data_IF_001034504785
#
_entry.id   IF_001034504785
#
_cell.length_a   1.000
_cell.length_b   1.000
_cell.length_c   1.000
_cell.angle_alpha   90.00
_cell.angle_beta   90.00
_cell.angle_gamma   90.00
#
_symmetry.space_group_name_H-M   'P 1'
#
loop_
_entity.id
_entity.type
_entity.pdbx_description
1 polymer ?
#
# COMPACT_ATOMS: atom_id res chain seq x y z
N UNK A 1 8.06 12.66 -15.90
CA UNK A 1 7.81 12.36 -14.72
C UNK A 1 6.32 13.37 -14.51
N UNK A 2 5.57 12.59 -15.00
CA UNK A 2 3.98 13.10 -14.76
C UNK A 2 3.50 12.20 -14.73
N UNK A 3 2.59 12.20 -13.36
CA UNK A 3 1.16 11.07 -12.81
C UNK A 3 2.26 9.41 -12.37
N UNK A 4 2.81 9.68 -11.41
CA UNK A 4 2.51 8.18 -10.68
C UNK A 4 1.35 8.11 -9.79
N UNK A 5 0.86 7.12 -9.61
CA UNK A 5 -0.19 7.11 -8.17
C UNK A 5 0.12 7.56 -6.96
N UNK A 6 -0.52 7.95 -6.31
CA UNK A 6 -0.32 8.50 -5.41
C UNK A 6 -0.53 8.03 -4.35
N UNK A 7 -0.95 6.91 -3.99
CA UNK A 7 -1.46 5.95 -3.09
C UNK A 7 -2.16 4.80 -3.75
N UNK A 8 -1.60 3.69 -3.63
CA UNK A 8 -2.64 2.13 -3.68
C UNK A 8 -2.97 1.89 -2.85
N UNK A 9 -4.08 1.55 -1.88
CA UNK A 9 -4.96 0.97 -1.28
C UNK A 9 -5.01 -0.25 -1.64
N UNK A 10 -4.42 -1.34 -0.86
CA UNK A 10 -4.59 -3.06 -1.59
C UNK A 10 -4.95 -3.22 0.02
N UNK A 11 -6.04 -3.55 -0.06
CA UNK A 11 -7.00 -4.33 1.12
C UNK A 11 -6.10 -5.69 0.55
N UNK A 12 -6.04 -6.86 2.03
CA UNK A 12 -5.71 -8.06 1.62
C UNK A 12 -6.99 -8.85 1.31
N UNK A 13 -8.15 -8.06 2.07
CA UNK A 13 -9.57 -8.84 1.75
C UNK A 13 -9.99 -9.09 0.28
N UNK A 14 -8.87 -8.47 -0.85
CA UNK A 14 -9.19 -8.11 -2.10
C UNK A 14 -8.90 -9.60 -2.81
N UNK A 15 -7.70 -10.02 -2.27
CA UNK A 15 -7.13 -10.80 -3.18
C UNK A 15 -7.92 -12.12 -2.39
N UNK A 16 -8.51 -12.57 -3.35
CA UNK A 16 -9.39 -13.94 -3.76
C UNK A 16 -8.62 -15.13 -3.96
N UNK A 17 -8.20 -16.08 -3.45
CA UNK A 17 -7.57 -17.74 -4.53
C UNK A 17 -8.15 -17.96 -5.50
N UNK A 18 -8.33 -17.28 -6.75
CA UNK A 18 -8.92 -17.79 -7.95
C UNK A 18 -8.01 -17.07 -8.86
N UNK A 19 -7.42 -18.05 -9.63
CA UNK A 19 -6.97 -17.45 -10.64
C UNK A 19 -7.13 -16.28 -11.64
N UNK A 20 -5.84 -15.17 -11.44
CA UNK A 20 -5.61 -14.43 -12.30
C UNK A 20 -4.53 -14.52 -13.38
N UNK A 21 -5.05 -14.49 -14.66
CA UNK A 21 -4.61 -13.95 -15.97
C UNK A 21 -4.36 -12.65 -15.91
N UNK A 22 -2.76 -11.92 -16.24
CA UNK A 22 -2.50 -11.49 -16.38
C UNK A 22 -2.88 -10.13 -17.48
N UNK A 23 -4.10 -9.38 -17.88
CA UNK A 23 -4.19 -8.47 -18.91
C UNK A 23 -4.20 -7.36 -18.20
N UNK A 24 -2.63 -6.62 -18.99
CA UNK A 24 -2.41 -5.35 -18.84
C UNK A 24 -3.46 -4.09 -19.57
N UNK A 25 -4.70 -4.10 -19.18
CA UNK A 25 -5.56 -3.07 -19.59
C UNK A 25 -5.49 -1.80 -18.63
N UNK A 26 -3.91 -1.31 -18.25
CA UNK A 26 -3.42 -0.30 -17.46
C UNK A 26 -4.13 1.31 -17.91
N UNK A 27 -4.39 1.39 -19.17
CA UNK A 27 -4.89 2.95 -19.54
C UNK A 27 -6.07 2.88 -19.44
N UNK A 28 -7.30 1.91 -19.76
CA UNK A 28 -8.64 1.89 -19.89
C UNK A 28 -9.04 2.58 -18.12
N UNK A 29 -8.64 1.45 -17.18
CA UNK A 29 -8.75 1.66 -16.35
C UNK A 29 -8.68 2.98 -15.14
N UNK A 30 -7.91 4.25 -15.69
CA UNK A 30 -7.56 5.32 -14.63
C UNK A 30 -9.30 6.41 -14.51
N UNK A 31 -9.97 6.02 -15.33
CA UNK A 31 -11.69 6.96 -15.22
C UNK A 31 -12.58 6.11 -14.08
N UNK A 32 -12.04 4.72 -14.61
CA UNK A 32 -13.39 3.74 -14.04
C UNK A 32 -12.52 3.82 -12.62
N UNK A 33 -11.60 3.66 -12.33
CA UNK A 33 -10.77 3.59 -10.75
C UNK A 33 -11.05 4.89 -10.38
N UNK A 34 -10.53 5.82 -10.86
CA UNK A 34 -11.21 7.35 -10.31
C UNK A 34 -12.97 7.69 -9.82
N UNK A 35 -13.59 6.68 -10.49
CA UNK A 35 -14.94 7.01 -9.93
C UNK A 35 -15.35 5.65 -9.17
N UNK A 36 -15.02 4.80 -9.17
CA UNK A 36 -15.24 3.87 -8.09
C UNK A 36 -14.32 4.00 -6.78
N UNK A 37 -13.25 4.42 -6.44
CA UNK A 37 -12.67 4.35 -5.94
C UNK A 37 -12.85 6.17 -4.97
N UNK A 38 -13.49 7.24 -5.70
CA UNK A 38 -13.75 8.39 -5.19
C UNK A 38 -15.47 7.71 -4.56
N UNK A 39 -15.73 6.98 -4.90
CA UNK A 39 -17.23 6.06 -4.53
C UNK A 39 -17.08 5.25 -3.25
N UNK A 40 -16.01 4.71 -3.17
CA UNK A 40 -15.56 4.00 -2.25
C UNK A 40 -15.17 4.70 -1.08
N UNK A 41 -14.21 5.54 -1.64
CA UNK A 41 -13.47 6.45 -0.47
C UNK A 41 -14.61 7.42 0.41
N UNK A 42 -16.00 7.65 -0.22
CA UNK A 42 -16.71 8.38 0.00
C UNK A 42 -17.88 7.44 0.87
N UNK A 43 -17.56 6.20 0.97
CA UNK A 43 -18.19 4.74 1.92
C UNK A 43 -17.69 4.63 3.21
N UNK A 44 -15.78 4.84 3.47
CA UNK A 44 -15.07 4.45 4.11
C UNK A 44 -15.17 4.98 5.64
N UNK A 45 -15.11 4.23 6.44
CA UNK A 45 -14.75 4.85 8.47
C UNK A 45 -13.61 5.95 8.07
N UNK A 46 -14.32 6.67 9.51
CA UNK A 46 -12.99 7.89 9.56
C UNK A 46 -11.55 6.79 9.81
N UNK A 47 -11.55 5.99 10.29
CA UNK A 47 -10.04 4.69 10.36
C UNK A 47 -9.26 5.10 9.02
N UNK A 48 -9.84 4.33 8.01
CA UNK A 48 -9.45 4.63 6.85
C UNK A 48 -8.63 5.64 6.25
N UNK A 49 -9.35 6.36 6.57
CA UNK A 49 -9.13 7.65 6.20
C UNK A 49 -7.99 7.92 6.74
N UNK A 50 -7.72 7.87 8.35
CA UNK A 50 -6.58 8.26 9.09
C UNK A 50 -5.59 7.40 8.64
N UNK A 51 -5.82 6.12 8.31
CA UNK A 51 -4.33 5.04 7.81
C UNK A 51 -3.76 5.75 6.12
N UNK A 52 -4.66 6.12 5.48
CA UNK A 52 -4.29 6.39 4.85
C UNK A 52 -3.70 7.79 5.11
N UNK A 53 -3.78 9.08 5.52
CA UNK A 53 -2.84 10.19 6.39
C UNK A 53 -1.94 9.51 6.44
N UNK A 54 -1.43 8.01 7.17
CA UNK A 54 -0.32 7.99 7.66
C UNK A 54 0.69 7.47 7.01
N UNK A 55 0.46 6.65 5.70
CA UNK A 55 1.24 6.73 4.61
C UNK A 55 1.31 7.93 3.83
N UNK A 56 0.32 8.95 3.53
CA UNK A 56 0.78 9.99 2.55
C UNK A 56 2.18 10.50 3.56
N UNK A 57 1.66 10.61 4.74
CA UNK A 57 3.55 11.25 5.52
C UNK A 57 4.73 10.16 4.86
N UNK A 58 4.87 9.29 4.92
CA UNK A 58 5.87 8.07 4.66
C UNK A 58 5.97 8.93 3.06
N UNK A 59 4.84 8.99 2.14
CA UNK A 59 5.36 9.54 0.74
C UNK A 59 5.49 10.91 0.59
N UNK A 60 5.72 11.72 1.76
CA UNK A 60 6.22 12.75 2.17
C UNK A 60 7.93 13.17 2.76
N UNK A 61 8.11 12.04 3.30
CA UNK A 61 9.13 11.57 3.20
C UNK A 61 10.29 11.42 2.29
N UNK A 62 9.56 10.28 1.51
CA UNK A 62 10.24 9.87 -0.15
C UNK A 62 10.57 10.67 -0.70
N UNK A 63 9.50 11.74 -0.79
CA UNK A 63 9.83 12.93 -1.51
C UNK A 63 11.15 13.89 -0.97
N UNK A 64 11.00 14.17 0.36
CA UNK A 64 12.28 15.26 0.58
C UNK A 64 13.08 14.36 0.34
N UNK A 65 13.50 12.52 1.00
CA UNK A 65 14.67 11.87 0.34
C UNK A 65 15.11 11.87 -1.35
N UNK A 66 13.89 12.79 -2.55
CA UNK A 66 14.53 12.62 -3.61
C UNK A 66 14.30 11.12 -4.58
N UNK A 67 13.09 10.42 -3.58
CA UNK A 67 12.59 9.40 -4.32
C UNK A 67 11.42 9.13 -4.59
N UNK A 68 11.12 8.76 -5.65
CA UNK A 68 9.12 8.20 -5.82
C UNK A 68 7.85 8.52 -4.08
N UNK A 69 7.95 9.51 -4.51
CA UNK A 69 6.77 9.67 -3.30
C UNK A 69 5.47 8.70 -3.31
N UNK A 70 5.59 7.45 -2.76
CA UNK A 70 5.42 6.34 -2.40
C UNK A 70 5.56 6.13 -0.72
N UNK A 71 4.64 5.92 -0.26
CA UNK A 71 4.21 5.48 1.43
C UNK A 71 3.17 4.33 1.73
N UNK A 72 3.63 3.75 2.82
CA UNK A 72 2.95 1.97 2.92
C UNK A 72 2.98 1.82 4.12
N UNK A 73 2.01 1.88 4.66
CA UNK A 73 1.11 1.14 6.20
C UNK A 73 1.19 -0.33 5.92
N UNK A 74 1.24 -0.89 7.44
CA UNK A 74 0.44 -2.28 7.76
C UNK A 74 -0.04 -2.05 9.02
N UNK A 75 -1.71 -2.86 8.83
CA UNK A 75 -2.58 -2.62 9.88
C UNK A 75 -2.63 -4.00 10.50
N UNK A 76 -2.64 -4.43 11.86
CA UNK A 76 -2.79 -5.56 11.80
C UNK A 76 -3.13 -5.27 13.38
N UNK A 77 -4.32 -6.38 14.12
CA UNK A 77 -5.29 -5.86 15.30
C UNK A 77 -5.68 -4.66 15.58
N UNK A 78 -6.07 -3.43 14.43
CA UNK A 78 -6.40 -2.49 14.22
C UNK A 78 -5.52 -1.30 14.59
N UNK A 79 -3.98 -2.00 14.73
CA UNK A 79 -2.78 -1.28 15.38
C UNK A 79 -1.86 -1.03 14.01
N UNK A 80 -1.30 -0.15 13.83
CA UNK A 80 -0.14 0.12 12.65
C UNK A 80 1.43 -0.75 13.55
N UNK A 81 1.58 -1.96 12.29
CA UNK A 81 2.66 -2.60 12.97
C UNK A 81 3.91 -2.59 12.22
N UNK A 82 3.47 -1.95 11.33
CA UNK A 82 5.06 -1.12 10.18
C UNK A 82 4.93 0.00 9.22
N UNK A 83 5.39 0.96 8.72
CA UNK A 83 5.66 2.11 8.02
C UNK A 83 6.80 1.92 7.13
N UNK A 84 6.32 2.21 5.89
CA UNK A 84 7.95 2.52 4.89
C UNK A 84 7.30 3.39 3.53
N UNK A 85 8.41 3.94 3.19
CA UNK A 85 8.49 4.52 1.96
C UNK A 85 9.40 4.32 0.96
N UNK A 86 9.09 4.57 -0.11
CA UNK A 86 10.20 3.95 -1.19
C UNK A 86 11.49 5.17 -0.71
N UNK A 87 12.79 3.57 -1.20
CA UNK A 87 14.24 3.73 -1.01
C UNK A 87 14.59 2.90 -2.21
N UNK A 88 14.44 3.44 -3.11
CA UNK A 88 15.05 2.38 -4.22
C UNK A 88 16.53 2.93 -4.65
N UNK A 89 16.83 4.74 -4.45
CA UNK A 89 17.67 5.26 -5.11
C UNK A 89 18.90 5.26 -3.69
N UNK A 90 18.12 5.32 -2.55
CA UNK A 90 18.79 4.89 -1.59
C UNK A 90 19.55 3.76 -0.92
N UNK A 91 18.99 2.60 -1.33
CA UNK A 91 19.17 1.59 -1.23
C UNK A 91 20.11 0.88 -2.41
N UNK A 92 20.07 1.43 -3.77
CA UNK A 92 20.32 1.42 -4.64
C UNK A 92 19.69 -0.14 -5.24
N UNK A 93 18.41 -0.20 -5.01
CA UNK A 93 17.82 -1.81 -4.66
C UNK A 93 16.36 -1.59 -5.35
N UNK A 94 16.12 -2.10 -6.86
CA UNK A 94 15.25 -1.68 -7.60
C UNK A 94 13.69 -2.58 -6.72
N UNK A 95 14.17 -3.36 -5.50
CA UNK A 95 12.78 -4.29 -5.09
C UNK A 95 12.64 -3.27 -3.84
N UNK A 96 12.97 -2.07 -3.19
CA UNK A 96 13.22 -1.40 -2.34
C UNK A 96 11.79 -0.43 -2.61
N UNK A 97 10.86 -0.85 -2.63
CA UNK A 97 8.99 -0.58 -2.87
C UNK A 97 8.79 -0.46 -1.51
N UNK A 98 7.88 0.89 -1.08
CA UNK A 98 7.39 0.84 0.42
C UNK A 98 6.67 -0.07 0.33
N UNK A 99 5.60 -0.59 -0.32
CA UNK A 99 5.13 -2.13 -0.05
C UNK A 99 5.78 -3.42 0.43
N UNK A 100 6.49 -3.81 -0.35
CA UNK A 100 7.91 -4.79 -0.09
C UNK A 100 8.59 -4.43 1.37
N UNK A 101 9.07 -2.98 1.71
CA UNK A 101 9.69 -2.80 2.82
C UNK A 101 8.88 -2.73 4.33
N UNK A 102 7.55 -2.00 3.67
CA UNK A 102 6.27 -2.41 4.94
C UNK A 102 5.70 -4.02 5.08
N UNK A 103 5.59 -4.85 4.34
CA UNK A 103 5.38 -6.42 4.79
C UNK A 103 7.21 -7.13 4.99
N UNK A 104 7.96 -6.85 5.14
CA UNK A 104 9.11 -7.38 5.55
C UNK A 104 9.48 -6.67 7.00
N UNK A 105 8.59 -5.46 7.40
CA UNK A 105 9.05 -4.72 8.75
C UNK A 105 8.08 -5.27 9.22
N UNK A 106 6.91 -5.70 8.73
CA UNK A 106 5.81 -6.20 9.39
C UNK A 106 5.87 -7.61 9.84
N UNK A 107 6.45 -8.41 8.73
CA UNK A 107 6.93 -9.89 9.46
C UNK A 107 7.71 -10.38 10.14
N UNK A 108 9.16 -8.92 10.27
CA UNK A 108 9.80 -9.19 11.56
C UNK A 108 9.19 -9.11 12.74
N UNK A 109 7.87 -7.34 12.72
CA UNK A 109 7.28 -7.74 14.24
C UNK A 109 6.39 -8.71 14.51
N UNK A 110 5.96 -9.61 13.99
CA UNK A 110 5.13 -10.73 13.84
C UNK A 110 6.03 -11.36 14.16
N UNK A 111 7.26 -11.75 13.81
CA UNK A 111 8.10 -12.88 14.15
C UNK A 111 7.52 -14.60 12.60
N UNK A 112 6.53 -14.15 11.92
CA UNK A 112 5.98 -14.80 11.16
C UNK A 112 6.16 -14.13 9.84
N UNK A 113 6.16 -15.77 9.01
CA UNK A 113 6.62 -15.35 7.54
C UNK A 113 5.03 -15.26 6.83
N UNK A 114 4.51 -15.82 7.65
CA UNK A 114 2.71 -15.24 7.37
C UNK A 114 1.78 -14.71 7.97
N UNK A 115 1.57 -13.50 7.36
CA UNK A 115 0.03 -12.93 7.67
C UNK A 115 -1.34 -14.01 7.70
N UNK A 116 -1.04 -14.31 8.96
CA UNK A 116 -2.42 -15.31 8.74
C UNK A 116 -3.49 -14.14 9.58
N UNK A 117 -4.06 -14.17 8.21
CA UNK A 117 -5.52 -13.50 7.68
C UNK A 117 -6.51 -13.88 8.44
N UNK A 118 -6.47 -15.14 8.53
CA UNK A 118 -7.66 -15.87 8.92
C UNK A 118 -6.87 -16.37 10.28
N UNK A 119 -7.67 -15.99 11.23
CA UNK A 119 -7.55 -16.31 12.69
C UNK A 119 -8.86 -15.50 13.23
N UNK A 120 -9.51 -15.23 12.96
CA UNK A 120 -11.03 -15.14 13.71
C UNK A 120 -12.76 -15.53 13.12
N UNK A 121 -12.69 -16.61 13.50
CA UNK A 121 -14.34 -17.34 13.51
C UNK A 121 -14.03 -18.60 14.56
#
# INVERSE_FOLDING_TARGET
>A
FKSAPVAQLDKATDYGSVDWGFESLRAHQYQYFRKVFIKNMLKNNDKDISLMHEALKEAEIAYSRQEVPIGAVVVYQNKIIARAHNQKEELQDPTAHAEILAIQQAAKYLGSRFFNFIKER
#
